data_IF_367467303382
#
_entry.id   IF_367467303382
#
_cell.length_a   1.000
_cell.length_b   1.000
_cell.length_c   1.000
_cell.angle_alpha   90.00
_cell.angle_beta   90.00
_cell.angle_gamma   90.00
#
_symmetry.space_group_name_H-M   'P 1'
#
loop_
_entity.id
_entity.type
_entity.pdbx_description
1 polymer ?
#
# COMPACT_ATOMS: atom_id res chain seq x y z
N UNK A 1 6.39 -16.80 6.54
CA UNK A 1 5.84 -15.67 5.35
C UNK A 1 5.08 -16.42 4.84
N UNK A 2 4.11 -15.60 4.01
CA UNK A 2 2.81 -15.94 2.92
C UNK A 2 3.54 -15.16 1.72
N UNK A 3 4.07 -16.41 0.28
CA UNK A 3 3.99 -15.73 -0.33
C UNK A 3 3.37 -16.42 -1.92
N UNK A 4 2.60 -15.72 -2.80
CA UNK A 4 2.01 -15.91 -3.71
C UNK A 4 2.86 -15.78 -5.09
N UNK A 5 2.91 -16.68 -5.76
CA UNK A 5 3.08 -16.65 -7.15
C UNK A 5 3.13 -15.30 -7.99
N UNK A 6 2.02 -14.76 -8.12
CA UNK A 6 1.13 -13.68 -8.89
C UNK A 6 2.30 -12.51 -8.42
N UNK A 7 2.61 -12.49 -6.93
CA UNK A 7 3.20 -11.06 -6.30
C UNK A 7 4.72 -11.22 -6.42
N UNK A 8 5.27 -12.59 -6.78
CA UNK A 8 6.55 -13.04 -7.05
C UNK A 8 6.63 -12.24 -8.53
N UNK A 9 5.54 -12.44 -9.52
CA UNK A 9 5.58 -12.30 -10.51
C UNK A 9 5.45 -10.86 -11.10
N UNK A 10 4.53 -10.20 -10.39
CA UNK A 10 4.17 -8.66 -10.94
C UNK A 10 4.95 -8.45 -9.81
N UNK A 11 5.71 -8.03 -8.70
CA UNK A 11 6.64 -7.13 -8.17
C UNK A 11 7.38 -6.47 -8.82
N UNK A 12 8.44 -7.16 -10.06
CA UNK A 12 9.40 -6.21 -10.64
C UNK A 12 8.65 -5.23 -11.60
N UNK A 13 7.57 -5.52 -12.44
CA UNK A 13 6.95 -4.32 -13.30
C UNK A 13 6.18 -3.41 -12.57
N UNK A 14 5.87 -3.92 -11.57
CA UNK A 14 4.60 -2.53 -10.38
C UNK A 14 5.97 -1.70 -9.99
N UNK A 15 7.01 -2.45 -9.73
CA UNK A 15 8.27 -1.64 -9.00
C UNK A 15 8.66 -0.73 -9.88
N UNK A 16 8.77 -0.91 -11.37
CA UNK A 16 9.36 0.04 -12.40
C UNK A 16 8.14 1.20 -12.46
N UNK A 17 6.61 0.96 -12.41
CA UNK A 17 6.09 2.30 -12.22
C UNK A 17 5.81 3.05 -11.09
N UNK A 18 5.92 2.20 -10.06
CA UNK A 18 6.10 2.90 -8.81
C UNK A 18 7.42 3.85 -8.43
N UNK A 19 8.39 3.45 -9.42
CA UNK A 19 9.17 4.52 -9.25
C UNK A 19 9.31 5.87 -9.94
N UNK A 20 8.44 5.70 -10.92
CA UNK A 20 7.97 7.00 -11.82
C UNK A 20 7.15 8.25 -10.90
N UNK A 21 6.57 7.81 -10.25
CA UNK A 21 6.09 8.34 -8.99
C UNK A 21 6.54 8.59 -7.87
N UNK A 22 7.34 7.72 -7.62
CA UNK A 22 8.01 7.94 -6.49
C UNK A 22 9.38 8.80 -6.78
N UNK A 23 10.09 9.19 -7.83
CA UNK A 23 11.17 9.48 -7.94
C UNK A 23 10.77 10.70 -9.11
N UNK A 24 9.72 10.82 -9.81
CA UNK A 24 10.07 11.85 -11.39
C UNK A 24 8.26 12.89 -10.55
N UNK A 25 8.47 13.86 -9.96
CA UNK A 25 7.62 15.30 -10.32
C UNK A 25 6.25 14.56 -9.38
N UNK A 26 6.09 15.17 -8.02
CA UNK A 26 5.51 16.45 -8.31
C UNK A 26 5.18 17.57 -6.85
N UNK A 27 6.49 17.32 -6.51
CA UNK A 27 6.85 18.80 -5.08
C UNK A 27 7.75 18.73 -5.05
N UNK A 28 8.80 19.56 -5.11
CA UNK A 28 9.84 19.64 -4.78
C UNK A 28 9.56 19.62 -2.81
N UNK A 29 9.31 19.09 -2.45
CA UNK A 29 8.41 18.88 -0.87
C UNK A 29 10.27 17.53 -0.18
N UNK A 30 10.60 18.17 0.95
CA UNK A 30 11.70 17.56 1.55
C UNK A 30 10.94 16.98 2.24
N UNK A 31 10.37 15.69 2.20
CA UNK A 31 10.32 14.69 3.18
C UNK A 31 10.02 13.11 2.55
N UNK A 32 9.70 12.33 3.56
CA UNK A 32 8.93 10.99 3.04
C UNK A 32 7.98 10.98 2.20
N UNK A 33 7.42 10.07 1.17
CA UNK A 33 6.53 10.04 0.89
C UNK A 33 5.22 8.81 1.31
N UNK A 34 4.18 9.27 1.70
CA UNK A 34 3.30 8.13 2.31
C UNK A 34 2.99 7.77 1.55
N UNK A 35 2.83 5.92 1.68
CA UNK A 35 2.02 5.01 0.99
C UNK A 35 0.86 4.08 1.65
N UNK A 36 -0.47 4.20 1.50
CA UNK A 36 -1.30 3.26 2.06
C UNK A 36 -1.06 1.94 1.37
N UNK A 37 -1.13 1.10 1.49
CA UNK A 37 -0.90 -0.55 1.01
C UNK A 37 -2.48 -1.27 1.15
N UNK A 38 -3.46 -1.34 0.53
CA UNK A 38 -4.61 -1.86 1.04
C UNK A 38 -5.02 -3.32 0.31
N UNK A 39 -5.16 -4.34 1.30
CA UNK A 39 -4.88 -5.44 1.08
C UNK A 39 -3.25 -6.05 0.29
N UNK A 40 -2.52 -6.04 1.47
CA UNK A 40 -1.37 -6.27 1.26
C UNK A 40 -1.07 -8.10 1.17
N UNK A 41 -1.66 -8.85 1.50
CA UNK A 41 -1.88 -9.84 1.79
C UNK A 41 -0.59 -10.21 2.79
N UNK A 42 0.22 -11.57 1.54
CA UNK A 42 1.60 -12.00 2.08
C UNK A 42 2.99 -10.98 2.68
N UNK A 43 2.52 -9.75 2.35
CA UNK A 43 3.80 -8.57 2.43
C UNK A 43 5.04 -8.81 1.64
N UNK A 44 4.96 -9.44 0.34
CA UNK A 44 6.03 -8.99 -0.20
C UNK A 44 6.19 -7.91 -1.08
N UNK A 45 4.92 -7.44 -1.14
CA UNK A 45 5.00 -6.54 -2.39
C UNK A 45 5.32 -4.99 -1.41
N UNK A 46 4.95 -4.56 -0.38
CA UNK A 46 5.25 -3.99 0.74
C UNK A 46 6.83 -4.04 1.10
N UNK A 47 7.36 -5.20 1.20
CA UNK A 47 8.84 -5.43 1.73
C UNK A 47 9.76 -4.68 0.36
N UNK A 48 9.71 -5.13 -0.64
CA UNK A 48 10.02 -5.16 -1.77
C UNK A 48 10.28 -3.61 -2.58
N UNK A 49 8.63 -2.93 -2.39
CA UNK A 49 8.82 -1.83 -2.94
C UNK A 49 9.74 -0.83 -1.75
N UNK A 50 9.22 -1.10 -0.64
CA UNK A 50 9.63 -0.36 0.71
C UNK A 50 11.45 -0.18 0.17
N UNK A 51 12.17 -1.75 0.09
CA UNK A 51 13.30 -1.62 0.06
C UNK A 51 13.87 -0.80 -1.03
N UNK A 52 13.24 -0.92 -2.48
CA UNK A 52 13.59 -0.16 -2.88
C UNK A 52 13.50 1.20 -3.66
N UNK A 53 12.72 1.56 -2.69
CA UNK A 53 12.27 3.16 -2.27
C UNK A 53 11.99 3.65 -1.05
N UNK A 54 13.57 4.11 -0.94
CA UNK A 54 14.13 4.34 0.98
C UNK A 54 13.14 5.43 1.49
N UNK A 55 12.25 6.32 0.40
CA UNK A 55 11.82 7.61 0.41
C UNK A 55 10.74 7.58 0.87
N UNK A 56 10.11 6.14 0.76
CA UNK A 56 8.82 6.28 1.04
C UNK A 56 8.45 6.04 2.73
N UNK A 57 7.27 5.96 3.37
CA UNK A 57 6.84 5.83 4.40
C UNK A 57 6.27 4.55 4.44
N UNK A 58 5.92 2.95 4.03
CA UNK A 58 4.90 2.46 3.73
C UNK A 58 4.11 1.66 4.76
N UNK A 59 2.72 2.11 5.04
CA UNK A 59 1.39 1.45 5.72
C UNK A 59 1.22 0.44 5.04
N UNK A 60 1.45 -0.85 5.26
CA UNK A 60 0.80 -1.91 4.59
C UNK A 60 -0.36 -2.26 5.38
N UNK A 61 -1.70 -2.78 4.81
CA UNK A 61 -2.91 -2.94 5.47
C UNK A 61 -3.80 -4.38 5.18
N UNK A 62 -4.32 -5.32 5.71
CA UNK A 62 -5.07 -6.03 5.25
C UNK A 62 -6.50 -6.29 6.00
N UNK A 63 -7.82 -7.28 5.70
CA UNK A 63 -8.54 -7.49 6.48
C UNK A 63 -7.99 -8.79 7.70
N UNK A 64 -7.42 -9.72 6.68
CA UNK A 64 -6.59 -11.04 7.56
C UNK A 64 -5.72 -10.78 8.52
N UNK A 65 -6.20 -11.14 9.84
CA UNK A 65 -4.82 -11.02 10.89
C UNK A 65 -3.77 -11.96 10.64
N UNK A 66 -3.70 -13.23 9.71
CA UNK A 66 -2.74 -13.97 9.58
C UNK A 66 -2.36 -12.98 8.53
N UNK A 67 -2.63 -12.30 7.51
CA UNK A 67 -1.74 -11.49 6.64
C UNK A 67 -1.14 -10.14 7.29
N UNK A 68 -1.48 -9.71 8.14
CA UNK A 68 -0.64 -8.78 9.22
C UNK A 68 0.70 -9.21 9.97
N UNK A 69 0.64 -10.49 10.38
CA UNK A 69 1.44 -11.28 10.91
C UNK A 69 2.54 -11.68 9.79
N UNK A 70 2.03 -12.20 8.47
CA UNK A 70 3.03 -12.24 7.61
C UNK A 70 3.81 -10.89 7.20
N UNK A 71 3.09 -10.38 6.86
CA UNK A 71 3.57 -8.86 6.49
C UNK A 71 4.77 -8.41 7.79
N UNK A 72 4.21 -8.15 8.83
CA UNK A 72 5.24 -7.86 9.67
C UNK A 72 6.72 -9.13 9.62
N UNK A 73 6.15 -10.30 9.52
CA UNK A 73 7.83 -11.14 9.46
C UNK A 73 8.59 -10.79 8.08
N UNK A 74 7.76 -10.48 6.99
CA UNK A 74 8.46 -10.01 5.88
C UNK A 74 9.58 -8.87 6.05
N UNK A 75 8.86 -7.73 6.65
CA UNK A 75 9.28 -6.32 6.84
C UNK A 75 10.46 -6.62 8.17
N UNK A 76 10.39 -7.64 9.00
CA UNK A 76 11.42 -7.59 9.54
C UNK A 76 12.71 -8.92 9.08
N UNK A 77 12.30 -9.45 8.28
CA UNK A 77 13.19 -10.89 7.47
C UNK A 77 13.79 -9.53 6.59
N UNK A 78 13.51 -8.84 5.72
CA UNK A 78 13.92 -8.29 4.46
C UNK A 78 14.32 -7.27 4.98
N UNK A 79 14.32 -6.73 6.45
CA UNK A 79 15.25 -5.50 7.37
C UNK A 79 14.94 -4.04 6.78
N UNK A 80 13.85 -3.69 6.14
CA UNK A 80 12.99 -2.43 5.58
C UNK A 80 12.55 -1.57 6.79
N UNK A 81 13.70 -0.66 7.60
CA UNK A 81 12.84 0.15 8.48
C UNK A 81 11.66 1.02 8.00
N UNK A 82 11.61 1.42 6.64
CA UNK A 82 10.61 1.96 6.51
C UNK A 82 9.05 1.68 5.88
N UNK A 83 8.85 0.20 6.48
CA UNK A 83 7.86 -0.41 6.58
C UNK A 83 7.41 -0.34 7.90
N UNK A 84 6.24 0.76 8.28
CA UNK A 84 5.61 0.38 9.15
C UNK A 84 4.22 -0.78 10.00
N UNK A 85 4.28 -1.01 10.96
CA UNK A 85 3.49 -1.69 11.33
C UNK A 85 2.10 -2.28 10.71
N UNK A 86 1.66 -3.13 10.23
CA UNK A 86 0.59 -3.51 9.38
C UNK A 86 -0.81 -3.38 10.47
N UNK A 87 -1.64 -2.42 10.08
CA UNK A 87 -2.60 -2.28 9.99
C UNK A 87 -4.10 -3.28 9.76
N UNK A 88 -5.04 -3.62 10.36
CA UNK A 88 -6.12 -4.25 10.33
C UNK A 88 -7.15 -3.07 9.60
N UNK A 89 -7.66 -3.46 8.36
CA UNK A 89 -8.61 -2.71 7.51
C UNK A 89 -9.35 -3.28 6.67
N UNK A 90 -10.67 -3.27 7.06
CA UNK A 90 -11.66 -3.68 5.80
C UNK A 90 -11.88 -2.38 5.35
N UNK A 91 -11.71 -2.55 3.86
CA UNK A 91 -11.82 -1.36 2.58
C UNK A 91 -13.31 -1.23 2.53
N UNK A 92 -14.04 -1.82 2.50
CA UNK A 92 -15.24 -1.81 2.56
C UNK A 92 -16.06 -0.68 3.28
N UNK A 93 -15.06 -0.89 4.74
CA UNK A 93 -15.83 0.21 5.56
C UNK A 93 -15.34 1.94 5.42
N UNK A 94 -16.20 2.69 5.65
CA UNK A 94 -15.46 4.12 5.46
C UNK A 94 -13.86 4.60 6.51
N UNK A 95 -13.36 5.87 5.57
CA UNK A 95 -12.11 5.96 5.63
C UNK A 95 -11.82 5.93 6.94
N UNK A 96 -12.97 6.38 7.66
CA UNK A 96 -12.29 6.83 9.36
C UNK A 96 -11.79 5.82 10.10
N UNK A 97 -12.11 4.67 9.53
CA UNK A 97 -11.90 3.26 10.00
C UNK A 97 -10.10 2.83 9.55
N UNK A 98 -9.75 3.71 8.94
CA UNK A 98 -8.45 3.01 7.79
C UNK A 98 -7.18 3.45 9.38
N UNK A 99 -7.24 3.15 10.22
CA UNK A 99 -6.13 3.33 11.34
C UNK A 99 -5.63 4.77 11.37
N UNK A 100 -6.73 5.33 11.99
CA UNK A 100 -5.92 6.93 11.97
C UNK A 100 -5.44 7.87 10.53
N UNK A 101 -5.17 7.34 10.04
CA UNK A 101 -5.08 8.12 8.29
C UNK A 101 -6.15 9.08 8.37
N UNK A 102 -5.50 10.66 7.90
CA UNK A 102 -6.14 11.91 7.89
C UNK A 102 -6.39 12.11 6.20
N UNK A 103 -7.20 13.08 6.12
CA UNK A 103 -7.65 13.83 5.00
C UNK A 103 -6.31 14.06 4.27
N UNK A 104 -6.38 14.16 3.18
CA UNK A 104 -5.22 14.99 2.17
C UNK A 104 -4.16 14.72 2.69
N UNK A 105 -3.38 13.73 3.32
CA UNK A 105 -2.00 13.25 3.89
C UNK A 105 -1.50 12.27 3.01
N UNK A 106 -2.11 11.25 2.11
CA UNK A 106 -1.38 10.40 1.46
C UNK A 106 -0.85 10.54 0.01
N UNK A 107 0.34 10.38 0.43
CA UNK A 107 1.27 10.34 -1.69
C UNK A 107 0.84 9.38 -2.46
N UNK A 108 0.31 8.26 -2.31
CA UNK A 108 0.34 7.04 -2.86
C UNK A 108 -0.79 6.24 -2.06
N UNK A 109 -2.04 5.61 -2.96
CA UNK A 109 -2.45 4.84 -2.47
C UNK A 109 -2.10 3.23 -3.48
N UNK A 110 -1.89 2.56 -2.60
CA UNK A 110 -1.63 0.90 -3.84
C UNK A 110 -2.55 -0.27 -3.43
N UNK A 111 -3.52 -0.79 -4.66
CA UNK A 111 -4.44 -2.03 -4.16
C UNK A 111 -3.60 -2.77 -5.23
N UNK A 112 -3.20 -4.01 -5.14
CA UNK A 112 -2.35 -4.82 -5.93
C UNK A 112 -3.47 -6.22 -5.88
N UNK A 113 -4.16 -6.51 -7.15
CA UNK A 113 -5.31 -7.81 -7.01
C UNK A 113 -5.66 -7.96 -5.87
N UNK A 114 -6.29 -7.12 -5.59
CA UNK A 114 -7.52 -7.04 -4.39
C UNK A 114 -8.92 -7.13 -5.53
N UNK A 115 -9.16 -5.93 -6.42
CA UNK A 115 -10.33 -5.74 -6.91
C UNK A 115 -10.94 -6.52 -7.55
N UNK A 116 -10.27 -7.85 -7.80
CA UNK A 116 -11.01 -8.41 -8.94
C UNK A 116 -11.13 -10.12 -8.33
N UNK A 117 -11.25 -10.03 -6.85
CA UNK A 117 -11.22 -11.07 -6.05
C UNK A 117 -12.34 -10.66 -4.68
N UNK A 118 -12.25 -9.29 -4.71
CA UNK A 118 -13.19 -8.77 -3.65
C UNK A 118 -14.50 -8.49 -4.44
N UNK A 119 -15.50 -8.41 -2.85
CA UNK A 119 -16.80 -7.83 -3.26
C UNK A 119 -16.58 -6.56 -4.10
N UNK A 120 -17.92 -6.01 -4.45
CA UNK A 120 -18.05 -4.52 -5.45
C UNK A 120 -17.76 -3.52 -4.37
N UNK A 121 -17.91 -4.26 -3.33
CA UNK A 121 -18.39 -2.76 -2.23
C UNK A 121 -17.22 -2.37 -1.74
N UNK A 122 -16.20 -3.04 -1.33
CA UNK A 122 -14.34 -3.02 -1.13
C UNK A 122 -13.54 -1.89 -2.28
N UNK A 123 -14.28 -2.45 -3.60
CA UNK A 123 -13.75 -1.36 -4.57
C UNK A 123 -14.35 -0.21 -4.47
N UNK A 124 -15.40 -0.15 -4.13
CA UNK A 124 -16.12 1.51 -3.85
C UNK A 124 -15.63 2.14 -2.78
N UNK A 125 -15.57 1.12 -1.54
CA UNK A 125 -14.97 1.81 -0.80
C UNK A 125 -13.31 2.16 -0.52
N UNK A 126 -12.58 1.63 -1.27
CA UNK A 126 -11.16 1.58 -2.04
C UNK A 126 -11.09 3.38 -2.51
N UNK A 127 -11.95 3.35 -3.66
CA UNK A 127 -12.45 4.61 -4.44
C UNK A 127 -12.81 5.67 -3.89
N UNK A 128 -13.32 5.67 -2.73
CA UNK A 128 -14.03 6.76 -2.07
C UNK A 128 -13.33 7.17 -0.60
N UNK A 129 -12.20 6.17 -0.28
CA UNK A 129 -11.17 6.24 0.77
C UNK A 129 -9.95 7.17 -0.09
N UNK A 130 -9.53 6.69 -1.15
CA UNK A 130 -8.99 7.14 -1.77
C UNK A 130 -9.13 8.85 -2.42
N UNK A 131 -10.16 9.14 -2.48
CA UNK A 131 -11.06 10.87 -2.99
C UNK A 131 -10.96 11.60 -1.44
N UNK A 132 -10.66 11.28 0.00
CA UNK A 132 -10.33 11.96 0.68
C UNK A 132 -8.91 11.58 1.12
N UNK A 133 -8.20 10.91 1.45
CA UNK A 133 -7.15 10.22 2.47
C UNK A 133 -5.80 11.02 1.10
N UNK A 134 -5.74 10.87 -0.16
CA UNK A 134 -4.91 10.89 -0.93
C UNK A 134 -5.04 12.70 -1.10
N UNK A 135 -3.47 13.86 -0.95
CA UNK A 135 -3.19 14.72 -1.36
C UNK A 135 -3.58 15.28 -2.77
N UNK A 136 -3.98 16.69 -2.82
CA UNK A 136 -3.76 17.12 -4.25
C UNK A 136 -2.60 16.88 -4.90
N UNK A 137 -3.14 15.77 -6.40
CA UNK A 137 -2.11 15.38 -6.70
C UNK A 137 -1.43 13.93 -6.60
N UNK A 138 -1.86 13.65 -5.25
CA UNK A 138 -1.78 12.13 -4.91
C UNK A 138 -2.14 11.32 -6.00
N UNK A 139 -1.65 9.76 -5.78
CA UNK A 139 -1.85 8.74 -6.69
C UNK A 139 -2.56 7.58 -6.10
N UNK A 140 -3.61 6.60 -6.59
CA UNK A 140 -4.28 5.64 -6.54
C UNK A 140 -3.81 4.82 -7.59
N UNK A 141 -3.08 3.84 -7.16
CA UNK A 141 -2.39 2.76 -8.29
C UNK A 141 -3.35 1.42 -8.12
N UNK A 142 -3.97 0.76 -8.94
CA UNK A 142 -4.50 -0.41 -9.03
C UNK A 142 -3.98 -1.19 -10.30
N UNK A 143 -3.67 -2.48 -9.67
CA UNK A 143 -2.96 -3.95 -10.68
C UNK A 143 -3.78 -4.97 -10.54
N UNK A 144 -4.34 -5.89 -11.44
CA UNK A 144 -5.47 -6.54 -11.11
C UNK A 144 -5.75 -7.05 -12.39
#
# INVERSE_FOLDING_TARGET
MQTSLAAERNKGPILEVLREYAGAGSSGAPGQLRVLEVGAGGGLHAAHFARALPRTLWQPTDIDPQALRSISAYAKAMQVPNVLPPILLDVAQGWETWGGAQPATLDLLVSINMMHIAELRCTEGLFKGAGVLLKPGGVLFTYG
#
